data_IF_795932435212
#
_entry.id   IF_795932435212
#
_cell.length_a   1.000
_cell.length_b   1.000
_cell.length_c   1.000
_cell.angle_alpha   90.00
_cell.angle_beta   90.00
_cell.angle_gamma   90.00
#
_symmetry.space_group_name_H-M   'P 1'
#
loop_
_entity.id
_entity.type
_entity.pdbx_description
1 polymer ?
#
# COMPACT_ATOMS: atom_id res chain seq x y z
N UNK A 1 10.61 28.08 13.14
CA UNK A 1 9.06 27.08 13.09
C UNK A 1 9.43 25.89 12.96
N UNK A 2 8.81 24.92 13.37
CA UNK A 2 8.67 23.54 12.85
C UNK A 2 8.26 23.07 11.68
N UNK A 3 8.98 22.48 10.52
CA UNK A 3 8.52 22.00 9.53
C UNK A 3 7.23 21.07 9.43
N UNK A 4 6.46 20.75 8.95
CA UNK A 4 5.45 20.43 8.41
C UNK A 4 5.86 19.22 7.58
N UNK A 5 6.73 17.98 8.69
CA UNK A 5 6.61 16.37 8.39
C UNK A 5 5.79 15.20 8.51
N UNK A 6 5.35 15.08 7.41
CA UNK A 6 4.38 13.67 7.12
C UNK A 6 5.03 12.14 7.10
N UNK A 7 4.54 11.38 7.44
CA UNK A 7 4.95 9.92 7.16
C UNK A 7 3.43 8.99 6.46
N UNK A 8 3.57 8.84 5.22
CA UNK A 8 2.79 7.84 4.27
C UNK A 8 3.44 6.23 4.58
N UNK A 9 2.64 5.45 5.40
CA UNK A 9 2.73 4.07 5.66
C UNK A 9 2.29 3.88 4.89
N UNK A 10 2.55 2.74 3.84
CA UNK A 10 1.53 1.86 2.58
C UNK A 10 1.47 0.99 2.89
N UNK A 11 0.62 0.49 3.34
CA UNK A 11 0.08 -1.45 3.96
C UNK A 11 0.96 -2.27 4.61
N UNK A 12 1.43 -1.38 5.61
CA UNK A 12 2.37 -2.04 6.65
C UNK A 12 1.69 -3.32 7.48
N UNK A 13 0.95 -4.71 6.46
CA UNK A 13 0.04 -5.64 7.15
C UNK A 13 1.02 -6.83 7.14
N UNK A 14 0.32 -7.54 8.37
CA UNK A 14 1.10 -8.97 8.78
C UNK A 14 1.04 -9.55 7.31
N UNK A 15 -0.27 -9.61 6.37
CA UNK A 15 -0.29 -10.35 5.48
C UNK A 15 0.91 -10.22 4.19
N UNK A 16 1.80 -9.16 3.96
CA UNK A 16 2.73 -8.75 3.43
C UNK A 16 4.07 -8.70 3.68
N UNK A 17 4.39 -9.37 5.56
CA UNK A 17 5.63 -9.16 6.23
C UNK A 17 6.04 -10.72 6.11
N UNK A 18 7.13 -11.46 5.88
CA UNK A 18 7.79 -12.13 5.74
C UNK A 18 8.27 -12.64 7.39
N UNK A 19 7.36 -12.49 8.14
CA UNK A 19 6.94 -12.75 10.05
C UNK A 19 7.77 -13.92 9.96
N UNK A 20 9.05 -13.76 11.26
CA UNK A 20 9.61 -14.96 11.86
C UNK A 20 8.31 -15.66 12.79
N UNK A 21 8.19 -16.64 13.03
CA UNK A 21 7.76 -17.80 13.91
C UNK A 21 7.39 -16.88 15.12
N UNK A 22 7.83 -16.35 15.93
CA UNK A 22 7.77 -15.49 16.91
C UNK A 22 6.70 -14.34 16.54
N UNK A 23 6.42 -13.87 15.85
CA UNK A 23 5.56 -13.23 15.22
C UNK A 23 3.99 -13.50 14.98
N UNK A 24 4.37 -14.96 14.65
CA UNK A 24 2.86 -15.94 14.31
C UNK A 24 2.16 -16.55 15.28
N UNK A 25 1.12 -15.44 16.39
CA UNK A 25 0.55 -16.02 17.09
C UNK A 25 -0.41 -17.30 16.89
N UNK A 26 -0.69 -17.96 17.81
CA UNK A 26 -1.90 -19.50 17.88
C UNK A 26 -3.36 -18.94 17.28
N UNK A 27 -3.45 -19.21 16.28
CA UNK A 27 -5.50 -19.09 15.73
C UNK A 27 -5.93 -20.01 17.55
N UNK A 28 -6.62 -18.82 17.63
CA UNK A 28 -7.83 -19.64 18.59
C UNK A 28 -8.56 -20.80 18.18
N UNK A 29 -8.98 -20.54 16.83
CA UNK A 29 -9.97 -21.26 16.21
C UNK A 29 -9.25 -22.55 15.54
N UNK A 30 -8.24 -22.72 14.54
CA UNK A 30 -7.52 -23.62 14.12
C UNK A 30 -6.74 -24.44 15.07
N UNK A 31 -5.86 -23.87 15.93
CA UNK A 31 -4.21 -23.83 16.66
C UNK A 31 -3.18 -23.95 16.22
N UNK A 32 -3.52 -23.64 15.10
CA UNK A 32 -2.54 -23.14 14.33
C UNK A 32 -1.53 -21.67 14.00
N UNK A 33 -0.36 -21.67 14.04
CA UNK A 33 0.29 -20.53 13.88
C UNK A 33 -0.29 -19.79 12.73
N UNK A 34 -0.87 -18.59 12.92
CA UNK A 34 -1.48 -17.58 11.84
C UNK A 34 -0.07 -17.20 11.21
N UNK A 35 -0.12 -17.13 9.67
CA UNK A 35 0.83 -17.12 9.35
C UNK A 35 0.56 -16.06 7.86
N UNK A 36 1.79 -15.20 7.27
CA UNK A 36 1.33 -14.13 6.59
C UNK A 36 0.97 -14.78 4.87
N UNK A 37 -0.66 -14.40 4.51
CA UNK A 37 -1.03 -14.90 3.59
C UNK A 37 -0.48 -14.17 1.64
N UNK A 38 0.51 -13.35 2.07
CA UNK A 38 1.51 -12.79 1.09
C UNK A 38 2.71 -12.19 1.47
N UNK A 39 3.45 -12.49 1.64
CA UNK A 39 4.70 -12.42 2.32
C UNK A 39 5.38 -11.77 1.28
N UNK A 40 5.96 -10.41 1.11
CA UNK A 40 6.85 -9.39 0.29
C UNK A 40 8.76 -9.87 1.07
N UNK A 41 9.56 -10.84 0.57
CA UNK A 41 10.88 -11.08 1.02
C UNK A 41 11.18 -9.65 1.35
N UNK A 42 11.67 -9.33 2.99
CA UNK A 42 12.39 -8.58 3.56
C UNK A 42 11.88 -7.51 4.01
N UNK A 43 10.60 -7.55 3.78
CA UNK A 43 9.13 -6.79 4.58
C UNK A 43 9.27 -6.74 6.21
N UNK A 44 9.23 -7.64 6.43
CA UNK A 44 9.41 -7.69 7.94
C UNK A 44 10.68 -6.59 8.45
N UNK A 45 11.95 -7.11 7.62
CA UNK A 45 12.95 -6.12 8.43
C UNK A 45 12.72 -4.48 8.15
N UNK A 46 12.10 -4.33 6.85
CA UNK A 46 11.78 -2.89 6.13
C UNK A 46 10.57 -2.21 7.87
N UNK A 47 9.46 -3.25 7.77
CA UNK A 47 8.72 -2.78 9.16
C UNK A 47 9.66 -2.40 10.45
N UNK A 48 10.75 -2.80 11.15
CA UNK A 48 11.84 -3.06 11.65
C UNK A 48 12.24 -1.43 11.98
N UNK A 49 12.77 -1.60 10.58
CA UNK A 49 13.42 0.06 10.68
C UNK A 49 12.83 1.16 10.10
N UNK A 50 11.56 1.15 9.97
CA UNK A 50 10.39 1.92 9.88
C UNK A 50 9.88 2.02 11.10
N UNK A 51 9.84 0.98 12.43
CA UNK A 51 9.49 1.58 13.81
C UNK A 51 10.66 1.91 14.25
N UNK A 52 12.25 1.60 13.87
CA UNK A 52 12.71 2.41 14.75
C UNK A 52 13.17 3.89 14.36
N UNK A 53 13.07 3.92 12.82
CA UNK A 53 13.03 5.35 12.54
C UNK A 53 11.64 6.09 13.10
N UNK A 54 10.50 5.87 13.25
CA UNK A 54 9.20 6.24 14.18
C UNK A 54 9.71 6.78 15.20
N UNK A 55 10.21 5.53 16.14
CA UNK A 55 10.82 6.02 17.73
C UNK A 55 11.36 6.33 17.93
N UNK A 56 12.73 6.84 16.92
CA UNK A 56 13.41 7.96 17.31
C UNK A 56 13.09 9.25 17.20
N UNK A 57 12.58 9.38 15.79
CA UNK A 57 12.64 10.63 15.23
C UNK A 57 10.68 10.98 15.56
N UNK A 58 10.31 10.63 16.12
CA UNK A 58 8.53 10.93 16.78
C UNK A 58 8.94 12.45 16.87
N UNK A 59 9.29 13.03 17.35
CA UNK A 59 9.31 14.39 18.13
C UNK A 59 9.20 15.26 16.90
N UNK A 60 9.83 14.78 15.75
CA UNK A 60 10.06 15.92 14.50
C UNK A 60 8.79 15.41 13.50
N UNK A 61 8.30 14.58 13.48
CA UNK A 61 6.74 14.82 12.59
C UNK A 61 5.87 15.04 13.03
N UNK A 62 5.20 15.67 11.73
CA UNK A 62 3.93 16.09 12.19
C UNK A 62 2.61 15.58 12.04
N UNK A 63 2.48 15.00 11.29
CA UNK A 63 1.12 13.77 11.07
C UNK A 63 1.95 12.45 10.42
N UNK A 64 1.15 11.93 10.77
CA UNK A 64 1.22 10.16 9.68
C UNK A 64 -0.10 9.63 9.66
N UNK A 65 -0.22 8.71 8.25
CA UNK A 65 -0.90 8.32 7.51
C UNK A 65 -0.94 6.61 7.54
N UNK A 66 -1.67 6.11 7.67
CA UNK A 66 -1.20 4.25 7.13
C UNK A 66 -2.26 4.08 6.48
N UNK A 67 -1.84 3.29 5.03
CA UNK A 67 -3.27 2.77 4.20
C UNK A 67 -3.58 1.06 4.61
N UNK A 68 -4.34 0.53 4.48
CA UNK A 68 -4.75 -0.58 4.47
C UNK A 68 -5.40 -1.33 3.57
N UNK A 69 -4.84 -2.07 2.71
CA UNK A 69 -5.34 -3.00 1.71
C UNK A 69 -6.49 -3.46 2.83
N UNK A 70 -7.47 -4.06 1.59
CA UNK A 70 -8.79 -4.38 2.66
C UNK A 70 -9.77 -5.21 1.84
N UNK A 71 -9.43 -6.50 2.03
CA UNK A 71 -10.55 -7.03 0.64
C UNK A 71 -11.52 -8.04 1.37
N UNK A 72 -12.28 -8.30 0.66
CA UNK A 72 -13.45 -9.38 0.74
C UNK A 72 -13.21 -10.28 0.04
N UNK A 73 -13.40 -11.78 0.88
CA UNK A 73 -12.95 -12.83 0.78
C UNK A 73 -13.81 -12.94 -0.82
N UNK A 74 -14.74 -12.68 -1.04
CA UNK A 74 -15.26 -12.66 -2.73
C UNK A 74 -14.81 -11.26 -2.77
N UNK A 75 -13.42 -11.74 -3.93
CA UNK A 75 -12.97 -9.96 -4.41
C UNK A 75 -12.15 -10.72 -5.91
N UNK A 76 -12.23 -9.80 -6.86
CA UNK A 76 -11.54 -10.16 -8.58
C UNK A 76 -10.55 -10.18 -8.39
N UNK A 77 -9.63 -9.95 -7.33
CA UNK A 77 -8.17 -10.35 -6.88
C UNK A 77 -8.24 -11.62 -6.06
N UNK A 78 -9.12 -12.09 -5.83
CA UNK A 78 -9.23 -13.50 -5.17
C UNK A 78 -9.94 -15.03 -5.79
N UNK A 79 -8.83 -16.60 -5.45
CA UNK A 79 -9.29 -17.18 -6.46
C UNK A 79 -10.86 -17.59 -5.60
N UNK A 80 -11.47 -17.13 -5.20
CA UNK A 80 -12.93 -17.17 -4.71
C UNK A 80 -13.96 -16.56 -5.64
N UNK A 81 -13.67 -15.96 -6.03
CA UNK A 81 -13.84 -14.92 -7.39
C UNK A 81 -14.06 -15.45 -8.69
N UNK A 82 -13.32 -16.62 -8.71
CA UNK A 82 -12.90 -17.61 -10.25
C UNK A 82 -13.38 -18.63 -10.10
N UNK A 83 -13.46 -19.59 -11.24
CA UNK A 83 -13.39 -20.73 -11.58
C UNK A 83 -12.90 -20.70 -13.11
N UNK A 84 -12.29 -22.14 -12.82
CA UNK A 84 -11.44 -22.84 -13.85
C UNK A 84 -12.52 -23.17 -15.18
N UNK A 85 -12.58 -23.52 -16.10
CA UNK A 85 -13.61 -23.91 -17.51
C UNK A 85 -13.58 -25.73 -17.15
N UNK A 86 -13.01 -26.26 -16.36
CA UNK A 86 -12.96 -27.63 -15.96
C UNK A 86 -13.83 -27.67 -14.98
N UNK A 87 -14.20 -26.67 -14.29
CA UNK A 87 -14.63 -26.48 -12.10
C UNK A 87 -13.59 -25.98 -11.54
N UNK A 88 -12.70 -26.46 -11.51
CA UNK A 88 -11.58 -26.41 -10.47
C UNK A 88 -11.13 -24.52 -10.11
N UNK A 89 -10.65 -24.83 -8.84
CA UNK A 89 -10.35 -23.43 -8.08
C UNK A 89 -9.45 -22.87 -9.04
N UNK A 90 -9.44 -21.97 -9.20
CA UNK A 90 -8.03 -20.81 -10.14
C UNK A 90 -7.27 -20.63 -8.89
N UNK A 91 -5.80 -20.82 -8.94
CA UNK A 91 -4.45 -21.02 -8.40
C UNK A 91 -4.26 -19.74 -7.90
N UNK A 92 -3.88 -19.18 -6.75
CA UNK A 92 -2.95 -17.92 -6.56
C UNK A 92 -1.67 -18.01 -7.88
N UNK A 93 -1.80 -16.52 -8.20
CA UNK A 93 -0.68 -16.12 -8.96
C UNK A 93 -1.29 -16.73 -10.87
N UNK A 94 -2.04 -16.27 -10.94
CA UNK A 94 -2.64 -16.87 -12.18
C UNK A 94 -3.14 -15.61 -12.51
N UNK A 95 -2.49 -14.92 -13.63
CA UNK A 95 -2.96 -14.21 -14.76
C UNK A 95 -3.86 -14.08 -15.43
N UNK A 96 -5.32 -13.33 -15.65
CA UNK A 96 -6.30 -13.73 -16.25
C UNK A 96 -6.70 -12.10 -16.86
N UNK A 97 -6.85 -12.61 -18.22
CA UNK A 97 -7.12 -11.31 -19.19
C UNK A 97 -8.83 -11.76 -19.83
N UNK A 98 -9.15 -10.62 -20.28
CA UNK A 98 -10.60 -10.52 -20.72
C UNK A 98 -10.82 -11.53 -21.69
N UNK A 99 -9.60 -11.88 -22.64
CA UNK A 99 -9.76 -12.95 -23.84
C UNK A 99 -9.71 -14.41 -22.74
N UNK A 100 -9.28 -14.42 -22.40
CA UNK A 100 -9.69 -15.50 -21.20
C UNK A 100 -11.23 -16.04 -20.95
N UNK A 101 -11.54 -15.07 -20.09
CA UNK A 101 -13.01 -14.73 -19.71
C UNK A 101 -13.91 -15.03 -20.58
N UNK A 102 -13.65 -14.57 -22.30
CA UNK A 102 -14.45 -14.52 -23.47
C UNK A 102 -13.94 -15.92 -24.10
N UNK A 103 -13.48 -16.59 -23.73
CA UNK A 103 -12.81 -18.10 -24.42
C UNK A 103 -13.54 -18.73 -23.07
N UNK A 104 -13.94 -18.50 -22.06
CA UNK A 104 -14.66 -19.40 -21.02
C UNK A 104 -13.25 -20.23 -19.85
N UNK A 105 -12.46 -19.71 -20.47
CA UNK A 105 -11.54 -20.74 -19.15
C UNK A 105 -11.57 -20.25 -17.96
N UNK A 106 -11.82 -19.21 -17.81
CA UNK A 106 -11.88 -18.88 -16.06
C UNK A 106 -13.49 -17.75 -16.52
N UNK A 107 -14.25 -18.18 -15.72
CA UNK A 107 -15.70 -17.28 -15.17
C UNK A 107 -15.44 -17.04 -13.74
N UNK A 108 -16.22 -16.11 -13.60
CA UNK A 108 -17.14 -15.40 -12.60
C UNK A 108 -17.68 -16.78 -11.59
N UNK A 109 -17.32 -16.82 -10.18
CA UNK A 109 -18.56 -18.30 -9.54
C UNK A 109 -19.72 -17.76 -9.47
N UNK A 110 -19.73 -16.19 -9.01
CA UNK A 110 -21.04 -15.84 -9.35
C UNK A 110 -21.89 -15.35 -11.05
N UNK A 111 -22.49 -15.65 -11.43
CA UNK A 111 -22.62 -15.75 -13.19
C UNK A 111 -23.22 -13.89 -13.15
N UNK A 112 -23.89 -13.59 -12.26
CA UNK A 112 -24.28 -12.05 -13.03
C UNK A 112 -22.92 -11.13 -12.93
N UNK A 113 -22.16 -11.65 -12.10
CA UNK A 113 -20.49 -10.96 -12.33
C UNK A 113 -19.85 -10.74 -13.66
N UNK A 114 -20.60 -11.65 -14.28
CA UNK A 114 -19.47 -11.65 -15.79
C UNK A 114 -19.40 -10.57 -16.49
N UNK A 115 -20.51 -9.40 -16.48
CA UNK A 115 -20.48 -8.54 -17.56
C UNK A 115 -19.57 -7.98 -16.44
N UNK A 116 -19.57 -7.21 -14.91
CA UNK A 116 -18.55 -6.73 -14.35
C UNK A 116 -16.96 -6.61 -14.54
N UNK A 117 -16.71 -7.85 -14.91
CA UNK A 117 -15.23 -8.71 -14.49
C UNK A 117 -15.12 -8.50 -15.63
N UNK A 118 -15.66 -8.55 -17.20
CA UNK A 118 -15.30 -8.46 -18.91
C UNK A 118 -14.91 -6.93 -18.47
N UNK A 119 -16.07 -6.08 -18.48
CA UNK A 119 -15.83 -4.58 -18.25
C UNK A 119 -14.83 -4.22 -17.62
N UNK A 120 -14.24 -4.66 -16.24
CA UNK A 120 -13.30 -4.53 -15.45
C UNK A 120 -11.89 -4.52 -16.67
N UNK A 121 -11.68 -5.94 -16.67
CA UNK A 121 -10.82 -6.19 -17.75
C UNK A 121 -10.61 -5.78 -18.75
N UNK A 122 -11.39 -5.47 -19.65
CA UNK A 122 -11.08 -4.41 -20.74
C UNK A 122 -10.82 -3.32 -20.52
N UNK A 123 -10.97 -2.60 -19.48
CA UNK A 123 -10.37 -1.35 -18.97
C UNK A 123 -9.16 -1.05 -18.40
N UNK A 124 -8.81 -2.22 -17.74
CA UNK A 124 -7.63 -2.48 -17.10
C UNK A 124 -6.54 -2.74 -18.57
N UNK A 125 -7.30 -3.64 -19.23
CA UNK A 125 -6.07 -3.94 -20.69
C UNK A 125 -6.09 -2.90 -21.37
N UNK A 126 -6.93 -1.92 -21.49
CA UNK A 126 -6.88 -0.64 -21.89
C UNK A 126 -5.93 0.74 -21.59
N UNK A 127 -5.92 0.54 -20.28
CA UNK A 127 -4.72 1.36 -19.60
C UNK A 127 -3.64 0.55 -19.32
N UNK A 128 -3.41 -0.46 -19.67
CA UNK A 128 -2.03 -1.16 -19.87
C UNK A 128 -0.68 -1.21 -18.89
N UNK A 129 -1.44 -0.73 -17.78
CA UNK A 129 -0.84 -0.40 -16.48
C UNK A 129 -0.21 -2.21 -15.68
N UNK A 130 -1.18 -2.97 -15.46
CA UNK A 130 -1.35 -3.98 -15.23
C UNK A 130 -2.23 -5.12 -15.77
N UNK A 131 -2.68 -5.85 -15.95
CA UNK A 131 -2.79 -7.17 -15.73
C UNK A 131 -3.85 -7.67 -14.75
N UNK A 132 -4.93 -8.40 -14.81
CA UNK A 132 -5.19 -9.16 -13.39
C UNK A 132 -4.73 -10.36 -13.05
N UNK A 133 -4.16 -10.18 -11.82
CA UNK A 133 -3.44 -11.06 -11.12
C UNK A 133 -4.26 -11.85 -10.02
N UNK A 134 -4.46 -12.81 -10.06
CA UNK A 134 -5.37 -13.44 -8.69
C UNK A 134 -4.31 -13.94 -7.80
N UNK A 135 -4.29 -13.10 -6.55
CA UNK A 135 -3.45 -13.46 -5.54
C UNK A 135 -4.22 -14.60 -4.20
N UNK A 136 -3.14 -14.83 -3.47
CA UNK A 136 -4.20 -15.89 -2.25
C UNK A 136 -5.06 -14.86 -1.64
N UNK A 137 -5.68 -15.07 -0.97
CA UNK A 137 -6.71 -14.25 -0.16
C UNK A 137 -5.85 -13.77 0.81
N UNK A 138 -5.41 -12.75 0.71
CA UNK A 138 -4.65 -11.57 1.72
C UNK A 138 -5.75 -10.51 2.10
N UNK A 139 -5.23 -9.74 3.75
CA UNK A 139 -5.53 -8.78 4.13
C UNK A 139 -7.44 -8.46 3.88
N UNK A 140 -7.47 -9.83 4.40
CA UNK A 140 -9.28 -10.20 4.51
C UNK A 140 -9.95 -8.98 5.25
N UNK A 141 -10.82 -7.97 5.67
CA UNK A 141 -11.38 -7.29 6.61
C UNK A 141 -11.59 -8.38 7.56
N UNK A 142 -11.23 -7.56 8.90
CA UNK A 142 -11.65 -8.90 10.22
C UNK A 142 -10.09 -9.85 10.41
N UNK A 143 -9.45 -10.23 9.95
CA UNK A 143 -8.16 -11.39 9.83
C UNK A 143 -7.67 -10.69 10.90
N UNK A 144 -6.43 -11.30 11.09
CA UNK A 144 -5.43 -11.06 11.87
C UNK A 144 -4.60 -10.25 10.56
N UNK A 145 -4.11 -11.27 9.01
CA UNK A 145 -3.47 -10.77 8.37
C UNK A 145 -3.59 -9.30 7.78
N UNK A 146 -4.69 -8.70 8.06
CA UNK A 146 -5.35 -7.44 7.98
C UNK A 146 -4.83 -6.26 8.94
N UNK A 147 -4.49 -6.74 9.85
CA UNK A 147 -3.72 -6.03 11.05
C UNK A 147 -2.25 -5.17 10.58
N UNK A 148 -1.92 -4.27 11.37
CA UNK A 148 -0.99 -3.49 10.76
C UNK A 148 0.33 -4.45 11.68
N UNK A 149 1.78 -4.47 11.67
CA UNK A 149 2.89 -5.33 11.85
C UNK A 149 2.92 -4.44 13.30
N UNK A 150 3.07 -5.37 14.27
CA UNK A 150 3.41 -5.45 15.47
C UNK A 150 4.00 -3.88 16.22
N UNK A 151 5.62 -4.06 15.72
CA UNK A 151 6.50 -2.89 16.01
C UNK A 151 6.06 -1.58 15.27
N UNK A 152 5.64 -1.04 14.23
CA UNK A 152 5.18 -0.37 13.67
C UNK A 152 3.76 0.11 14.42
N UNK A 153 2.94 -0.99 14.32
CA UNK A 153 1.62 -0.23 15.38
C UNK A 153 2.19 0.25 16.79
N UNK A 154 3.46 -0.49 17.27
CA UNK A 154 3.25 0.49 19.05
C UNK A 154 4.76 1.31 18.28
N UNK A 155 5.29 1.74 17.66
CA UNK A 155 6.06 2.95 17.30
C UNK A 155 4.88 4.06 17.16
N UNK A 156 3.60 4.02 15.99
CA UNK A 156 2.95 4.71 16.05
C UNK A 156 2.37 5.27 16.99
N UNK A 157 1.42 4.33 18.07
CA UNK A 157 1.15 4.09 19.34
C UNK A 157 1.77 5.15 20.35
N UNK A 158 3.19 5.10 20.36
CA UNK A 158 4.13 5.91 21.15
C UNK A 158 4.15 7.42 20.26
N UNK A 159 3.99 7.77 19.11
CA UNK A 159 3.57 8.93 18.83
C UNK A 159 2.46 9.36 19.27
N UNK A 160 0.98 8.95 18.57
CA UNK A 160 0.38 8.85 19.09
C UNK A 160 -0.29 9.94 20.96
N UNK A 161 0.13 8.84 21.57
CA UNK A 161 0.52 9.24 23.29
C UNK A 161 1.51 10.68 23.48
N UNK A 162 2.08 10.66 22.67
CA UNK A 162 3.42 11.67 22.77
C UNK A 162 3.42 12.71 21.79
N UNK A 163 2.29 12.73 21.19
CA UNK A 163 1.87 13.75 20.20
C UNK A 163 0.57 14.38 20.30
N UNK A 164 -0.20 13.85 21.33
CA UNK A 164 -1.96 13.45 21.19
C UNK A 164 -2.44 13.66 19.88
N UNK A 165 -1.89 13.72 18.76
CA UNK A 165 -2.57 13.70 17.40
C UNK A 165 -2.93 11.97 17.17
N UNK A 166 -3.71 12.44 16.10
CA UNK A 166 -4.47 10.95 15.49
C UNK A 166 -3.53 10.58 14.01
N UNK A 167 -3.40 8.90 14.04
CA UNK A 167 -2.73 8.57 13.27
C UNK A 167 -3.56 8.02 12.05
N UNK A 168 -3.78 8.84 10.93
CA UNK A 168 -5.08 8.54 9.99
C UNK A 168 -4.99 6.98 9.50
N UNK A 169 -5.70 6.67 9.37
CA UNK A 169 -6.06 4.96 8.54
C UNK A 169 -7.27 5.11 7.58
N UNK A 170 -6.57 4.43 6.14
CA UNK A 170 -7.41 4.82 5.29
C UNK A 170 -7.40 3.26 4.38
N UNK A 171 -8.81 2.66 4.19
CA UNK A 171 -8.77 1.54 3.85
C UNK A 171 -9.22 1.59 2.16
N UNK A 172 -8.57 0.57 1.38
CA UNK A 172 -8.31 0.58 -0.13
C UNK A 172 -9.14 -0.79 -0.12
N UNK A 173 -9.61 -1.04 -1.85
CA UNK A 173 -9.87 -2.33 -2.01
C UNK A 173 -11.09 -2.92 -1.33
N UNK A 174 -11.88 -2.32 -0.73
CA UNK A 174 -13.14 -2.87 -0.12
C UNK A 174 -14.56 -3.21 -1.75
N UNK A 175 -14.06 -2.33 -2.35
CA UNK A 175 -14.69 -2.75 -3.85
C UNK A 175 -14.13 -4.20 -4.47
N UNK A 176 -15.57 -5.30 -4.23
CA UNK A 176 -14.62 -6.59 -4.85
C UNK A 176 -15.18 -6.54 -6.51
N UNK A 177 -14.96 -5.59 -7.07
CA UNK A 177 -15.21 -5.77 -8.62
C UNK A 177 -13.89 -4.64 -9.15
N UNK A 178 -13.12 -4.51 -8.24
CA UNK A 178 -11.79 -3.49 -8.99
C UNK A 178 -10.62 -3.96 -8.14
N UNK A 179 -9.67 -4.23 -8.62
CA UNK A 179 -8.30 -4.13 -7.65
C UNK A 179 -7.81 -2.80 -7.37
N UNK A 180 -7.68 -2.32 -6.07
CA UNK A 180 -7.15 -1.07 -5.25
C UNK A 180 -5.47 -1.02 -5.09
N UNK A 181 -4.62 -1.29 -5.97
CA UNK A 181 -2.97 -1.12 -5.49
C UNK A 181 -2.95 0.27 -4.74
N UNK A 182 -3.57 1.23 -5.38
CA UNK A 182 -2.98 2.92 -5.23
C UNK A 182 -3.66 2.92 -3.91
N UNK A 183 -3.00 3.96 -2.98
CA UNK A 183 -4.25 4.42 -1.89
C UNK A 183 -4.98 5.40 -1.98
N UNK A 184 -4.61 5.87 -3.43
CA UNK A 184 -5.23 6.96 -3.26
C UNK A 184 -6.67 6.71 -5.10
N UNK A 185 -6.63 5.52 -5.71
CA UNK A 185 -7.26 5.35 -6.63
C UNK A 185 -7.27 3.74 -7.11
N UNK A 186 -8.39 2.88 -7.25
CA UNK A 186 -9.01 2.17 -7.90
C UNK A 186 -8.30 1.40 -9.20
N UNK A 187 -7.58 0.64 -9.62
CA UNK A 187 -7.02 0.27 -11.23
C UNK A 187 -8.00 0.95 -12.24
N UNK A 188 -9.41 0.11 -11.43
CA UNK A 188 -10.66 0.85 -12.79
C UNK A 188 -11.88 1.66 -11.47
N UNK A 189 -11.57 2.96 -11.37
CA UNK A 189 -13.02 2.95 -10.77
C UNK A 189 -14.14 3.11 -11.49
N UNK A 190 -15.21 2.73 -10.39
CA UNK A 190 -16.55 2.84 -10.23
C UNK A 190 -16.68 3.71 -9.95
N UNK A 191 -17.75 4.94 -11.08
CA UNK A 191 -18.64 5.23 -11.08
C UNK A 191 -19.91 5.30 -9.77
N UNK A 192 -20.27 4.58 -9.59
CA UNK A 192 -21.17 4.25 -8.35
C UNK A 192 -20.43 4.21 -7.10
N UNK A 193 -19.19 3.74 -7.04
CA UNK A 193 -18.76 4.02 -5.61
C UNK A 193 -17.57 5.10 -5.53
N UNK A 194 -18.04 6.32 -4.64
CA UNK A 194 -17.00 7.22 -4.50
C UNK A 194 -15.44 6.56 -3.76
N UNK A 195 -15.67 5.15 -3.14
CA UNK A 195 -14.20 4.94 -2.33
C UNK A 195 -13.18 4.14 -3.58
N UNK A 196 -13.84 4.14 -4.71
CA UNK A 196 -12.87 3.43 -5.94
C UNK A 196 -12.65 4.35 -6.54
N UNK A 197 -12.82 6.48 -6.38
CA UNK A 197 -12.19 7.26 -6.94
C UNK A 197 -11.34 8.06 -6.66
N UNK A 198 -10.61 8.80 -7.02
CA UNK A 198 -9.34 9.60 -7.17
C UNK A 198 -9.73 10.59 -5.59
N UNK A 199 -9.31 9.64 -4.80
CA UNK A 199 -8.78 10.47 -3.34
C UNK A 199 -8.31 11.98 -3.30
N UNK A 200 -9.01 12.67 -3.69
CA UNK A 200 -8.14 14.32 -3.83
C UNK A 200 -8.52 15.09 -2.57
N UNK A 201 -9.29 14.38 -1.14
CA UNK A 201 -8.87 15.02 -0.03
C UNK A 201 -8.02 14.52 0.48
N UNK A 202 -7.65 13.53 0.65
CA UNK A 202 -6.44 12.86 1.17
C UNK A 202 -4.85 13.46 0.35
N UNK A 203 -4.79 13.40 -0.63
CA UNK A 203 -3.75 13.96 -1.53
C UNK A 203 -3.72 15.43 -1.22
N UNK A 204 -4.49 16.45 -1.36
CA UNK A 204 -4.46 17.75 -0.94
C UNK A 204 -4.38 18.15 0.35
N UNK A 205 -4.32 16.56 1.28
CA UNK A 205 -3.92 16.92 2.24
C UNK A 205 -2.25 16.73 3.29
N UNK A 206 -2.15 15.55 2.25
CA UNK A 206 -0.40 15.45 2.08
C UNK A 206 0.09 16.74 1.28
N UNK A 207 -0.54 17.10 0.41
CA UNK A 207 0.02 18.25 -0.37
C UNK A 207 0.70 19.42 0.61
N UNK A 208 0.17 19.95 1.79
CA UNK A 208 0.26 20.60 3.02
C UNK A 208 1.21 20.65 3.65
N UNK A 209 2.08 19.13 3.19
CA UNK A 209 3.01 18.87 4.31
C UNK A 209 4.27 19.72 3.48
N UNK A 210 5.41 20.09 4.11
CA UNK A 210 6.89 20.31 3.77
C UNK A 210 7.78 19.26 3.00
N UNK A 211 7.27 18.30 3.44
CA UNK A 211 7.90 16.48 3.02
C UNK A 211 7.10 15.57 3.15
N UNK A 212 6.99 14.39 2.49
CA UNK A 212 6.02 13.11 2.86
C UNK A 212 6.99 12.11 2.61
N UNK A 213 7.22 11.82 3.43
CA UNK A 213 8.13 10.39 3.98
C UNK A 213 6.98 8.69 3.15
N UNK A 214 7.89 8.40 2.37
CA UNK A 214 6.68 7.22 1.92
C UNK A 214 7.63 6.02 2.50
N UNK A 215 6.87 5.13 2.98
CA UNK A 215 7.33 3.71 3.47
C UNK A 215 6.34 2.38 3.41
N UNK A 216 6.54 1.68 3.56
CA UNK A 216 5.52 0.23 3.39
C UNK A 216 5.64 -0.57 2.47
N UNK A 217 4.56 -1.53 1.77
CA UNK A 217 4.85 -2.57 1.06
C UNK A 217 3.41 -2.43 0.22
N UNK A 218 3.65 -3.36 -1.11
CA UNK A 218 4.65 -3.70 -1.79
C UNK A 218 5.75 -2.50 -2.75
N UNK A 219 6.94 -2.27 -2.84
CA UNK A 219 7.95 -1.37 -3.47
C UNK A 219 7.33 -1.50 -5.36
N UNK A 220 6.71 -2.72 -5.74
CA UNK A 220 6.09 -2.85 -6.95
C UNK A 220 4.65 -2.78 -7.35
N UNK A 221 3.87 -2.71 -6.46
CA UNK A 221 2.41 -2.85 -6.45
C UNK A 221 1.98 -1.76 -5.39
N UNK A 222 1.69 -1.71 -4.09
CA UNK A 222 1.32 -0.96 -3.94
C UNK A 222 1.53 0.74 -3.48
N UNK A 223 2.83 0.92 -3.15
CA UNK A 223 3.76 1.85 -3.03
C UNK A 223 3.97 2.96 -4.32
N UNK A 224 4.00 1.89 -5.47
CA UNK A 224 4.50 2.53 -6.71
C UNK A 224 3.22 3.10 -7.42
N UNK A 225 2.49 2.12 -7.50
CA UNK A 225 0.87 2.93 -7.83
C UNK A 225 0.31 3.95 -6.92
N UNK A 226 0.77 4.59 -6.06
CA UNK A 226 0.18 5.44 -4.79
C UNK A 226 0.77 5.83 -5.26
N UNK A 227 2.84 6.40 -5.40
CA UNK A 227 3.17 7.65 -5.13
C UNK A 227 3.33 7.99 -7.06
N UNK A 228 3.29 6.71 -7.88
CA UNK A 228 2.74 7.25 -9.35
C UNK A 228 1.78 8.51 -9.10
N UNK A 229 0.56 7.87 -8.46
CA UNK A 229 -0.88 8.49 -8.86
C UNK A 229 -0.73 10.00 -7.94
N UNK A 230 -0.40 9.71 -6.78
CA UNK A 230 0.21 11.72 -5.80
C UNK A 230 1.62 12.28 -6.86
N UNK A 231 2.66 11.73 -7.53
CA UNK A 231 3.28 12.43 -8.43
C UNK A 231 2.44 13.20 -9.48
N UNK A 232 1.84 12.41 -9.92
CA UNK A 232 0.72 12.81 -11.90
C UNK A 232 -0.05 13.59 -10.73
N UNK A 233 -0.79 13.77 -9.92
CA UNK A 233 -1.52 15.06 -9.02
C UNK A 233 -1.04 16.17 -8.84
N UNK A 234 0.36 15.81 -8.07
CA UNK A 234 1.05 17.13 -7.85
C UNK A 234 2.06 17.71 -8.83
N UNK A 235 2.23 17.14 -9.73
CA UNK A 235 3.10 17.58 -11.02
C UNK A 235 1.81 18.67 -11.42
N UNK A 236 0.76 18.06 -11.50
CA UNK A 236 -0.42 18.51 -12.73
C UNK A 236 -0.74 19.82 -11.88
N UNK A 237 -1.26 19.82 -10.35
CA UNK A 237 -1.90 20.98 -9.57
C UNK A 237 -0.89 21.81 -9.13
N UNK A 238 0.11 21.15 -8.73
CA UNK A 238 1.10 22.20 -7.91
C UNK A 238 2.73 22.38 -8.75
N UNK A 239 2.87 21.98 -10.16
CA UNK A 239 3.44 22.20 -11.04
C UNK A 239 5.17 21.09 -10.63
N UNK A 240 6.08 20.58 -11.06
CA UNK A 240 6.82 19.60 -11.48
C UNK A 240 8.07 19.35 -9.92
N UNK A 241 7.77 20.98 -9.61
CA UNK A 241 8.64 21.34 -8.52
C UNK A 241 8.32 20.64 -7.25
N UNK A 242 6.75 20.90 -7.20
CA UNK A 242 6.41 19.97 -6.20
C UNK A 242 6.42 18.40 -5.84
N UNK A 243 7.27 17.64 -6.88
CA UNK A 243 7.74 16.38 -6.55
C UNK A 243 8.70 16.09 -5.92
N UNK A 244 9.91 17.36 -5.41
CA UNK A 244 10.97 17.23 -4.61
C UNK A 244 10.22 16.59 -3.15
N UNK A 245 8.87 17.06 -2.49
CA UNK A 245 8.43 16.99 -1.19
C UNK A 245 8.34 15.22 -0.78
N UNK A 246 8.51 14.39 -1.91
CA UNK A 246 8.34 13.04 -1.89
C UNK A 246 9.55 12.23 -1.54
N UNK A 247 9.57 11.79 -0.11
CA UNK A 247 10.78 10.89 -0.31
C UNK A 247 10.71 9.45 0.32
N UNK A 248 10.50 8.61 -0.82
CA UNK A 248 10.58 7.21 -1.01
C UNK A 248 11.50 6.62 0.30
N UNK A 249 11.53 6.16 0.99
CA UNK A 249 12.29 5.51 2.58
C UNK A 249 12.56 4.00 1.71
N UNK A 250 14.24 3.80 1.11
CA UNK A 250 13.98 2.64 0.08
C UNK A 250 14.51 1.35 1.06
N UNK A 251 15.07 1.52 2.30
CA UNK A 251 15.31 0.71 3.36
C UNK A 251 13.95 0.21 4.31
N UNK A 252 12.91 1.11 3.72
CA UNK A 252 11.86 0.62 4.17
C UNK A 252 10.81 0.04 3.34
N UNK A 253 10.64 0.05 2.38
CA UNK A 253 10.25 -1.00 1.29
C UNK A 253 11.02 -2.15 0.32
N UNK A 254 9.79 -3.41 0.63
CA UNK A 254 10.41 -4.37 -0.42
C UNK A 254 9.60 -4.80 -1.82
N UNK A 255 9.96 -5.02 -2.87
CA UNK A 255 9.50 -5.76 -4.03
C UNK A 255 8.50 -6.86 -3.69
N UNK A 256 7.37 -7.03 -4.65
CA UNK A 256 7.07 -8.79 -4.13
C UNK A 256 8.32 -9.45 -5.41
N UNK A 257 8.43 -10.79 -4.92
CA UNK A 257 9.47 -11.87 -5.21
C UNK A 257 8.66 -11.69 -6.97
N UNK A 258 9.68 -11.45 -7.95
CA UNK A 258 10.38 -11.80 -9.16
C UNK A 258 9.84 -10.13 -10.00
N UNK A 259 9.05 -9.53 -8.73
CA UNK A 259 9.40 -8.06 -9.72
C UNK A 259 10.20 -6.81 -9.17
N UNK A 260 10.93 -7.48 -9.20
CA UNK A 260 12.61 -6.60 -8.97
C UNK A 260 12.79 -5.78 -9.91
N UNK A 261 12.80 -5.73 -10.92
CA UNK A 261 12.77 -5.18 -12.19
C UNK A 261 11.92 -4.10 -12.14
N UNK A 262 10.33 -4.30 -11.77
CA UNK A 262 9.56 -3.32 -11.89
C UNK A 262 10.00 -2.33 -10.74
N UNK A 263 10.37 -3.14 -9.78
CA UNK A 263 10.65 -1.58 -8.56
C UNK A 263 11.96 -0.90 -8.64
N UNK A 264 12.56 -1.36 -9.38
CA UNK A 264 13.87 -0.62 -9.85
C UNK A 264 13.85 -0.11 -10.66
N UNK A 265 12.92 -0.18 -11.71
CA UNK A 265 12.37 1.46 -12.68
C UNK A 265 11.35 2.18 -12.22
N UNK A 266 10.82 2.08 -11.04
CA UNK A 266 9.98 2.71 -10.86
C UNK A 266 10.85 3.75 -10.15
N UNK A 267 11.84 3.50 -9.03
CA UNK A 267 12.60 4.62 -8.43
C UNK A 267 13.11 5.34 -8.99
N UNK A 268 13.94 4.25 -10.82
CA UNK A 268 14.08 5.46 -11.60
C UNK A 268 13.66 6.59 -11.74
N UNK A 269 12.75 6.03 -12.34
CA UNK A 269 11.23 6.71 -12.90
C UNK A 269 10.96 8.05 -11.99
N UNK A 270 10.48 7.76 -10.82
CA UNK A 270 10.52 8.59 -9.44
C UNK A 270 11.71 9.74 -9.39
N UNK A 271 13.00 9.26 -8.86
CA UNK A 271 14.29 10.26 -9.01
C UNK A 271 14.20 10.99 -10.13
N UNK A 272 14.24 10.24 -11.53
CA UNK A 272 14.17 11.52 -12.26
C UNK A 272 13.07 12.53 -12.90
N UNK A 273 11.82 12.12 -12.05
CA UNK A 273 10.63 13.09 -11.62
C UNK A 273 11.39 13.97 -10.28
N UNK A 274 12.13 14.08 -9.74
CA UNK A 274 12.43 15.01 -8.70
C UNK A 274 11.90 14.51 -7.50
N UNK A 275 11.28 13.37 -7.21
CA UNK A 275 11.28 12.34 -5.83
C UNK A 275 12.70 11.87 -5.52
N UNK A 276 12.72 12.46 -4.20
CA UNK A 276 14.22 12.08 -3.10
C UNK A 276 13.96 10.54 -3.10
N UNK A 277 15.20 10.02 -2.68
CA UNK A 277 15.38 8.51 -2.13
C UNK A 277 16.38 8.75 -1.38
N UNK A 278 15.89 8.40 0.21
CA UNK A 278 16.97 8.26 1.33
C UNK A 278 16.82 7.24 1.94
N UNK A 279 17.59 6.89 2.62
CA UNK A 279 17.58 5.58 3.62
C UNK A 279 17.16 6.25 5.30
N UNK A 280 16.61 5.52 5.58
CA UNK A 280 15.69 5.52 7.42
C UNK A 280 17.47 6.05 7.98
N UNK A 281 18.23 5.92 7.76
CA UNK A 281 19.12 6.69 8.22
C UNK A 281 19.64 7.56 8.18
N UNK A 282 19.48 8.22 6.71
CA UNK A 282 19.66 9.93 5.96
C UNK A 282 18.34 10.70 6.39
N UNK A 283 16.90 9.99 6.73
CA UNK A 283 16.02 10.99 7.31
C UNK A 283 16.03 11.04 8.24
N UNK A 284 16.13 10.25 9.55
CA UNK A 284 16.52 10.76 10.85
C UNK A 284 16.73 11.77 11.60
N UNK A 285 18.60 11.78 10.67
CA UNK A 285 18.63 13.47 11.09
C UNK A 285 17.72 14.53 10.58
N UNK A 286 16.91 14.76 9.94
CA UNK A 286 16.17 15.56 9.57
C UNK A 286 14.99 15.62 10.68
N UNK A 287 14.50 14.48 10.86
CA UNK A 287 13.45 14.74 12.16
C UNK A 287 14.02 15.07 13.39
N UNK A 288 15.07 14.63 13.76
CA UNK A 288 15.76 15.13 14.71
C UNK A 288 16.12 16.79 15.24
N UNK A 289 16.66 16.82 13.96
CA UNK A 289 16.96 18.47 13.67
C UNK A 289 15.37 19.26 13.84
N UNK A 290 14.39 18.85 12.84
CA UNK A 290 12.80 19.22 13.04
C UNK A 290 12.46 19.33 14.33
N UNK A 291 12.90 18.41 14.77
CA UNK A 291 12.40 18.10 16.76
C UNK A 291 12.97 19.64 17.77
N UNK A 292 14.16 19.81 17.29
CA UNK A 292 14.58 20.85 18.30
C UNK A 292 14.56 22.44 17.67
N UNK A 293 13.58 22.51 16.39
CA UNK A 293 13.39 23.70 16.37
C UNK A 293 11.89 24.61 16.85
N UNK A 294 11.78 23.56 18.01
CA UNK A 294 10.40 23.85 18.69
C UNK A 294 10.36 24.23 20.12
N UNK A 295 11.85 24.30 20.47
CA UNK A 295 12.43 24.46 21.68
C UNK A 295 12.98 25.49 21.76
N UNK A 296 14.08 26.23 20.33
CA UNK A 296 14.50 27.55 20.47
C UNK A 296 13.60 28.47 20.46
N UNK A 297 12.37 28.60 20.21
CA UNK A 297 11.50 29.47 20.00
C UNK A 297 10.20 30.16 20.87
N UNK A 298 10.67 29.47 22.12
CA UNK A 298 9.92 29.39 24.06
C UNK A 298 11.29 30.37 24.77
#
# INVERSE_FOLDING_TARGET
MKRNLHLLMIDPQNDFCDLPEIYRPLDPVSRQPLAPSLPVPGAHQDMLRLASLINRGRAGLTAMSVTLDSHHRFDIAHPTFWIAADGAPVAPFTEITAADVRAEKYLPRHPAGLPLALNYLDRLEAAGRYKLMVWPVHCEIGSWGHNVHADVRAAYSHWEEASLGIVAKLAKGSNPWTEHYSAVQAEVPDADDPDTQFNVKFVRSLAEADRIYVAGEAGSHCVKATVEHIADYFAREYGAGSLSKLVLVTDCISPVSGFEAQYQAFLQAMRARGVQLMQSADVLPELLDNASRSVESA
#
